data_IF_631758398728
#
_entry.id   IF_631758398728
#
_cell.length_a   1.000
_cell.length_b   1.000
_cell.length_c   1.000
_cell.angle_alpha   90.00
_cell.angle_beta   90.00
_cell.angle_gamma   90.00
#
_symmetry.space_group_name_H-M   'P 1'
#
loop_
_entity.id
_entity.type
_entity.pdbx_description
1 polymer ?
#
# COMPACT_ATOMS: atom_id res chain seq x y z
N UNK A 1 4.07 -56.37 -0.94
CA UNK A 1 3.58 -57.06 -0.68
C UNK A 1 3.75 -57.17 0.90
N UNK A 2 2.63 -57.80 1.78
CA UNK A 2 2.51 -58.01 3.14
C UNK A 2 2.40 -59.41 3.47
N UNK A 3 2.94 -60.14 4.77
CA UNK A 3 3.26 -61.09 4.71
C UNK A 3 1.85 -61.82 5.44
N UNK A 4 1.10 -60.46 6.06
CA UNK A 4 0.19 -60.85 6.68
C UNK A 4 -0.65 -59.86 7.54
N UNK A 5 -1.85 -59.93 8.12
CA UNK A 5 -2.85 -58.73 8.50
C UNK A 5 -1.98 -57.98 9.09
N UNK A 6 -0.96 -58.40 10.55
CA UNK A 6 -0.51 -57.71 11.27
C UNK A 6 0.61 -56.66 10.51
N UNK A 7 1.28 -57.40 9.67
CA UNK A 7 1.92 -56.72 8.75
C UNK A 7 1.62 -55.17 8.08
N UNK A 8 0.56 -55.68 7.23
CA UNK A 8 -0.67 -54.87 6.63
C UNK A 8 -1.07 -53.31 7.76
N UNK A 9 -1.32 -53.89 8.53
CA UNK A 9 -1.84 -53.29 9.97
C UNK A 9 -1.10 -51.99 10.16
N UNK A 10 0.43 -52.19 10.59
CA UNK A 10 1.44 -51.44 10.76
C UNK A 10 1.97 -50.83 10.03
N UNK A 11 1.65 -51.05 8.56
CA UNK A 11 2.05 -50.30 7.85
C UNK A 11 1.21 -49.46 7.33
N UNK A 12 -0.49 -49.39 6.82
CA UNK A 12 -1.48 -48.30 7.20
C UNK A 12 -1.02 -47.49 8.32
N UNK A 13 -0.99 -48.22 10.07
CA UNK A 13 -0.37 -47.29 10.69
C UNK A 13 0.63 -46.31 10.75
N UNK A 14 1.81 -46.85 10.26
CA UNK A 14 2.94 -46.19 10.01
C UNK A 14 2.47 -45.14 9.01
N UNK A 15 1.92 -44.88 7.98
CA UNK A 15 1.40 -44.29 6.40
C UNK A 15 0.70 -43.01 7.56
N UNK A 16 -0.22 -43.70 8.39
CA UNK A 16 -1.33 -42.61 9.13
C UNK A 16 -1.26 -41.44 9.46
N UNK A 17 -0.16 -42.05 10.77
CA UNK A 17 1.13 -41.42 11.54
C UNK A 17 2.01 -41.20 11.23
N UNK A 18 2.47 -40.61 9.44
CA UNK A 18 3.70 -39.96 9.02
C UNK A 18 3.50 -38.60 9.04
N UNK A 19 2.28 -37.67 9.27
CA UNK A 19 1.90 -36.36 9.07
C UNK A 19 2.68 -35.43 7.98
N UNK A 20 3.04 -34.47 7.95
CA UNK A 20 3.32 -33.48 7.04
C UNK A 20 3.69 -32.23 7.85
N UNK A 21 5.36 -31.43 7.21
CA UNK A 21 5.69 -30.62 7.52
C UNK A 21 5.19 -29.26 7.36
N UNK A 22 5.07 -28.28 7.95
CA UNK A 22 4.81 -26.95 7.87
C UNK A 22 6.42 -25.95 7.79
N UNK A 23 6.48 -25.44 6.87
CA UNK A 23 7.72 -24.44 7.12
C UNK A 23 7.26 -23.31 6.23
N UNK A 24 7.66 -22.06 6.53
CA UNK A 24 7.66 -20.51 5.99
C UNK A 24 8.79 -20.11 6.17
N UNK A 25 8.88 -19.45 4.64
CA UNK A 25 10.20 -18.74 4.14
C UNK A 25 12.06 -18.94 4.75
N UNK A 26 11.66 -20.79 4.70
CA UNK A 26 12.76 -21.46 4.30
C UNK A 26 13.24 -21.69 6.42
N UNK A 27 12.32 -21.53 7.45
CA UNK A 27 12.58 -21.91 8.66
C UNK A 27 12.42 -23.21 9.14
N UNK A 28 12.85 -23.61 10.48
CA UNK A 28 12.99 -24.63 10.55
C UNK A 28 11.44 -25.59 10.89
N UNK A 29 10.96 -26.52 9.50
CA UNK A 29 10.28 -27.27 9.35
C UNK A 29 9.54 -28.05 10.57
N UNK A 30 8.02 -27.69 10.58
CA UNK A 30 7.60 -28.42 12.04
C UNK A 30 6.65 -29.31 11.41
N UNK A 31 6.56 -30.66 12.52
CA UNK A 31 6.00 -31.96 11.53
C UNK A 31 3.96 -31.67 11.90
N UNK A 32 3.51 -31.24 11.79
CA UNK A 32 1.72 -31.49 11.81
C UNK A 32 1.51 -33.06 11.85
N UNK A 33 0.98 -33.19 12.84
CA UNK A 33 0.52 -34.70 13.10
C UNK A 33 -1.33 -35.11 12.84
N UNK A 34 -1.19 -35.98 12.85
CA UNK A 34 -2.30 -36.22 12.08
C UNK A 34 -3.36 -35.88 13.67
N UNK A 35 -4.36 -35.12 13.00
CA UNK A 35 -5.07 -34.77 14.68
C UNK A 35 -4.74 -32.99 14.78
N UNK A 36 -3.77 -32.56 14.26
CA UNK A 36 -3.40 -31.29 14.41
C UNK A 36 -4.19 -30.30 13.77
N UNK A 37 -3.69 -29.32 14.07
CA UNK A 37 -4.69 -28.22 12.87
C UNK A 37 -3.60 -26.95 12.86
N UNK A 38 -3.55 -26.18 11.42
CA UNK A 38 -2.86 -25.51 11.31
C UNK A 38 -3.96 -24.05 10.86
N UNK A 39 -3.00 -23.03 11.68
CA UNK A 39 -3.78 -22.06 11.57
C UNK A 39 -3.48 -20.69 10.68
N UNK A 40 -4.27 -20.46 9.78
CA UNK A 40 -4.09 -19.12 9.04
C UNK A 40 -4.94 -18.09 10.11
N UNK A 41 -3.38 -16.68 10.64
CA UNK A 41 -4.39 -15.96 11.18
C UNK A 41 -3.94 -14.21 10.76
N UNK A 42 -5.09 -13.69 10.74
CA UNK A 42 -4.89 -12.70 10.36
C UNK A 42 -3.69 -11.25 10.99
N UNK A 43 -3.49 -11.12 9.83
CA UNK A 43 -2.07 -9.79 10.62
C UNK A 43 -3.05 -8.09 10.49
N UNK A 44 -2.41 -7.30 10.45
CA UNK A 44 -2.47 -5.65 10.48
C UNK A 44 -3.38 -5.27 9.49
N UNK A 45 -2.55 -5.96 8.19
CA UNK A 45 -2.89 -5.06 6.61
C UNK A 45 -3.36 -6.49 6.00
N UNK A 46 -3.38 -7.91 6.38
CA UNK A 46 -3.88 -9.11 5.98
C UNK A 46 -5.06 -9.45 6.19
N UNK A 47 -6.56 -9.77 5.75
CA UNK A 47 -7.26 -10.44 6.21
C UNK A 47 -7.45 -11.55 5.43
N UNK A 48 -8.08 -13.10 6.43
CA UNK A 48 -7.87 -14.33 6.14
C UNK A 48 -9.38 -14.62 6.21
N UNK A 49 -9.88 -15.12 5.64
CA UNK A 49 -11.33 -15.89 6.06
C UNK A 49 -11.81 -16.96 5.41
N UNK A 50 -12.42 -17.82 5.93
CA UNK A 50 -12.66 -19.32 5.47
C UNK A 50 -14.46 -19.54 5.78
N UNK A 51 -14.82 -20.13 4.43
CA UNK A 51 -16.04 -20.57 4.39
C UNK A 51 -15.61 -22.41 4.04
N UNK A 52 -15.83 -23.52 4.17
CA UNK A 52 -15.73 -24.57 4.32
C UNK A 52 -14.20 -24.81 3.50
N UNK A 53 -14.32 -25.38 3.13
CA UNK A 53 -12.60 -25.63 2.48
C UNK A 53 -11.76 -24.92 1.79
N UNK A 54 -12.78 -23.69 1.66
CA UNK A 54 -12.39 -22.17 0.50
C UNK A 54 -11.47 -20.83 1.45
N UNK A 55 -10.69 -20.77 1.42
CA UNK A 55 -9.48 -19.53 1.96
C UNK A 55 -9.43 -18.64 1.13
N UNK A 56 -9.99 -17.71 1.88
CA UNK A 56 -9.74 -16.23 0.94
C UNK A 56 -9.03 -15.31 1.47
N UNK A 57 -8.03 -14.64 1.35
CA UNK A 57 -7.07 -13.78 1.36
C UNK A 57 -7.14 -12.63 0.82
N UNK A 58 -7.06 -11.25 1.95
CA UNK A 58 -7.08 -10.33 1.04
C UNK A 58 -6.69 -9.00 1.82
N UNK A 59 -6.28 -7.73 1.40
CA UNK A 59 -6.19 -6.52 1.84
C UNK A 59 -7.15 -6.19 3.11
N UNK A 60 -6.67 -5.54 4.40
CA UNK A 60 -7.47 -4.78 5.15
C UNK A 60 -8.16 -3.59 4.44
N UNK A 61 -9.34 -3.34 4.55
CA UNK A 61 -9.80 -2.27 3.98
C UNK A 61 -9.36 -0.86 4.55
N UNK A 62 -8.29 -0.58 5.56
CA UNK A 62 -7.32 0.15 5.94
C UNK A 62 -5.72 -0.13 6.12
N UNK A 63 -5.03 -0.29 5.18
CA UNK A 63 -3.60 -0.32 5.61
C UNK A 63 -2.97 0.63 6.25
N UNK A 64 -1.84 0.11 7.04
CA UNK A 64 -1.06 0.84 8.19
C UNK A 64 0.29 0.23 7.78
N UNK A 65 0.87 1.29 7.41
CA UNK A 65 2.33 1.01 6.89
C UNK A 65 3.19 2.17 7.41
N UNK A 66 4.55 2.36 7.48
CA UNK A 66 5.22 3.14 7.54
C UNK A 66 5.72 3.89 6.02
N UNK A 67 5.70 3.01 5.35
CA UNK A 67 5.69 3.81 3.81
C UNK A 67 5.29 2.55 2.74
N UNK A 68 5.02 3.63 1.54
CA UNK A 68 4.54 2.90 0.55
C UNK A 68 5.70 3.68 -0.88
N UNK A 69 6.65 3.01 -1.56
CA UNK A 69 7.21 2.92 -2.80
C UNK A 69 6.66 2.24 -3.99
N UNK A 70 6.19 3.07 -4.99
CA UNK A 70 5.96 2.78 -5.98
C UNK A 70 6.63 3.54 -6.89
N UNK A 71 7.20 3.01 -7.94
CA UNK A 71 8.68 3.12 -8.73
C UNK A 71 9.54 4.32 -7.95
N UNK A 72 9.24 6.18 -8.94
CA UNK A 72 9.60 6.92 -8.30
C UNK A 72 8.88 7.57 -6.98
N UNK A 73 8.06 7.40 -6.64
CA UNK A 73 6.76 7.65 -5.77
C UNK A 73 7.12 7.09 -4.30
N UNK A 74 7.01 7.89 -3.10
CA UNK A 74 6.99 7.46 -1.95
C UNK A 74 5.96 8.18 -0.84
N UNK A 75 4.88 7.40 -0.63
CA UNK A 75 3.94 7.94 0.89
C UNK A 75 4.78 7.37 1.61
N UNK A 76 5.22 8.44 2.71
CA UNK A 76 5.81 7.62 3.72
C UNK A 76 4.92 8.58 5.00
N UNK A 77 5.09 9.01 6.51
CA UNK A 77 5.10 9.73 7.11
C UNK A 77 5.14 11.33 7.39
N UNK A 78 5.81 11.31 6.63
CA UNK A 78 6.20 13.01 6.03
C UNK A 78 5.14 13.22 5.19
N UNK A 79 4.42 12.89 4.13
CA UNK A 79 3.79 12.66 3.27
C UNK A 79 4.29 11.81 1.31
N UNK A 80 3.80 12.88 0.68
CA UNK A 80 4.16 11.90 -0.99
C UNK A 80 5.39 12.74 -0.89
N UNK A 81 6.05 12.53 -1.87
CA UNK A 81 7.57 12.32 -2.27
C UNK A 81 7.78 11.48 -3.71
N UNK A 82 7.66 12.43 -5.30
CA UNK A 82 7.97 11.83 -6.39
C UNK A 82 9.91 12.39 -6.64
N UNK A 83 10.93 11.37 -6.60
CA UNK A 83 11.87 11.20 -6.81
C UNK A 83 12.22 12.17 -8.00
N UNK A 84 13.37 13.59 -8.08
CA UNK A 84 13.37 14.25 -9.10
C UNK A 84 12.31 15.34 -9.41
N UNK A 85 11.41 15.05 -8.89
CA UNK A 85 9.80 15.66 -9.31
C UNK A 85 9.46 16.17 -8.27
N UNK A 86 8.26 16.82 -7.95
CA UNK A 86 7.17 17.09 -6.87
C UNK A 86 6.83 16.38 -5.69
N UNK A 87 6.74 17.29 -4.72
CA UNK A 87 6.65 16.55 -3.23
C UNK A 87 5.47 17.40 -2.25
N UNK A 88 4.45 17.09 -1.50
CA UNK A 88 3.77 17.39 -0.54
C UNK A 88 3.82 16.75 0.90
N UNK A 89 4.59 17.64 1.60
CA UNK A 89 4.65 17.05 2.56
C UNK A 89 4.62 18.17 3.89
N UNK A 90 4.87 17.26 5.26
CA UNK A 90 4.07 18.13 6.14
C UNK A 90 4.85 19.62 6.52
N UNK A 91 6.16 20.17 5.17
CA UNK A 91 6.54 21.03 5.64
C UNK A 91 5.94 21.88 4.27
N UNK A 92 5.28 21.39 3.27
CA UNK A 92 4.68 22.17 2.43
C UNK A 92 4.85 21.34 1.09
N UNK A 93 4.82 22.07 -0.31
CA UNK A 93 4.22 22.09 -1.37
C UNK A 93 5.64 22.08 -1.92
N UNK A 94 6.19 21.54 -3.18
CA UNK A 94 7.54 21.59 -3.89
C UNK A 94 6.99 20.96 -4.82
N UNK A 95 7.00 22.25 -6.31
CA UNK A 95 6.33 22.09 -7.59
C UNK A 95 7.74 21.41 -8.36
N UNK A 96 8.93 21.26 -8.05
CA UNK A 96 9.78 20.43 -8.36
C UNK A 96 10.38 20.71 -9.69
N UNK A 97 10.51 21.93 -10.03
CA UNK A 97 11.10 23.17 -10.87
C UNK A 97 9.59 22.64 -12.11
N UNK A 98 8.30 22.38 -11.75
CA UNK A 98 7.57 22.32 -13.16
C UNK A 98 6.60 23.64 -12.23
N UNK A 99 5.58 23.98 -13.66
CA UNK A 99 4.86 24.56 -13.73
C UNK A 99 3.74 24.39 -13.26
N UNK A 100 2.87 24.81 -12.13
CA UNK A 100 1.76 24.80 -11.68
C UNK A 100 0.74 24.84 -12.87
N UNK A 101 0.23 23.92 -13.13
CA UNK A 101 -1.07 24.25 -14.58
C UNK A 101 -2.38 24.30 -13.94
N UNK A 102 -3.69 24.41 -14.29
CA UNK A 102 -4.92 24.26 -14.17
C UNK A 102 -5.28 25.00 -12.64
N UNK A 103 -4.51 26.06 -12.43
CA UNK A 103 -5.26 27.28 -11.16
C UNK A 103 -6.59 27.85 -11.33
N UNK A 104 -7.57 27.38 -11.31
CA UNK A 104 -8.48 28.74 -11.34
C UNK A 104 -8.11 29.97 -10.55
N UNK A 105 -9.07 30.77 -10.61
CA UNK A 105 -8.80 32.09 -10.79
C UNK A 105 -8.44 32.43 -8.85
N UNK A 106 -7.83 32.80 -8.26
CA UNK A 106 -7.86 32.75 -6.70
C UNK A 106 -8.58 34.29 -6.61
N UNK A 107 -9.24 34.56 -5.04
CA UNK A 107 -10.10 35.54 -4.24
C UNK A 107 -8.53 36.45 -4.60
N UNK A 108 -8.45 38.07 -5.50
CA UNK A 108 -7.94 39.07 -5.03
C UNK A 108 -8.58 39.61 -4.35
N UNK A 109 -8.10 39.82 -2.87
CA UNK A 109 -8.98 40.84 -2.02
C UNK A 109 -7.97 40.67 -0.65
N UNK A 110 -7.75 41.60 0.57
CA UNK A 110 -6.95 41.33 1.30
C UNK A 110 -7.39 40.39 2.49
N UNK A 111 -5.95 39.64 2.75
CA UNK A 111 -5.92 38.18 3.41
C UNK A 111 -6.21 37.24 2.80
N UNK A 112 -6.32 37.50 1.00
CA UNK A 112 -6.65 36.07 0.45
C UNK A 112 -5.23 35.26 0.62
N UNK A 113 -5.77 34.05 0.72
CA UNK A 113 -4.61 32.76 0.78
C UNK A 113 -4.17 32.17 -0.64
N UNK A 114 -5.44 32.43 -1.28
CA UNK A 114 -5.52 31.76 -2.66
C UNK A 114 -4.02 31.62 -3.43
N UNK A 115 -4.05 31.18 -4.54
CA UNK A 115 -2.70 31.02 -5.63
C UNK A 115 -3.39 31.84 -6.86
N UNK A 116 -2.28 33.17 -7.34
CA UNK A 116 -3.31 33.40 -8.62
C UNK A 116 -2.67 32.99 -9.71
N UNK A 117 -3.40 32.62 -10.72
CA UNK A 117 -2.87 32.19 -11.97
C UNK A 117 -2.38 33.46 -12.94
N UNK A 118 -2.07 32.74 -14.42
CA UNK A 118 -1.38 34.03 -15.05
C UNK A 118 -2.65 34.63 -15.73
N UNK A 119 -3.52 34.75 -15.76
CA UNK A 119 -4.95 35.67 -16.17
C UNK A 119 -5.10 36.33 -15.20
N UNK A 120 -5.17 36.23 -14.44
CA UNK A 120 -5.09 37.27 -13.12
C UNK A 120 -4.12 38.35 -13.34
N UNK A 121 -2.77 37.52 -13.08
CA UNK A 121 -1.80 38.87 -13.32
C UNK A 121 -1.47 39.39 -14.75
N UNK A 122 -2.13 38.90 -16.04
CA UNK A 122 -1.96 39.50 -16.87
C UNK A 122 -3.30 40.20 -17.14
N UNK A 123 -4.30 39.96 -16.66
CA UNK A 123 -5.49 41.37 -16.84
C UNK A 123 -5.40 42.63 -15.76
N UNK A 124 -3.86 42.12 -15.08
CA UNK A 124 -3.38 43.58 -14.07
C UNK A 124 -2.63 44.04 -14.64
N UNK A 125 -1.85 43.59 -15.43
CA UNK A 125 -0.51 44.38 -16.15
C UNK A 125 -1.33 45.37 -17.30
N UNK A 126 -2.30 44.29 -18.26
CA UNK A 126 -3.23 45.31 -19.35
C UNK A 126 -4.07 46.21 -18.69
N UNK A 127 -4.19 46.59 -17.23
CA UNK A 127 -4.87 48.15 -16.60
C UNK A 127 -3.36 48.96 -16.55
N UNK A 128 -2.44 48.53 -16.15
CA UNK A 128 -0.98 49.24 -15.70
C UNK A 128 -0.66 49.82 -17.25
N UNK A 129 -0.96 48.95 -18.35
CA UNK A 129 -0.20 49.67 -19.44
C UNK A 129 -1.41 50.96 -20.06
N UNK A 130 -2.40 50.65 -19.80
CA UNK A 130 -3.40 51.62 -20.08
C UNK A 130 -3.18 52.94 -19.29
N UNK A 131 -2.80 52.61 -18.02
CA UNK A 131 -2.51 54.45 -17.31
C UNK A 131 -1.17 55.01 -17.84
N UNK A 132 -0.11 53.97 -18.21
CA UNK A 132 1.13 54.78 -18.07
C UNK A 132 0.96 54.91 -19.73
N UNK A 133 0.25 54.65 -20.70
CA UNK A 133 -0.13 55.45 -21.43
C UNK A 133 -1.02 56.71 -21.89
N UNK A 134 -1.55 56.67 -20.69
CA UNK A 134 -2.19 58.11 -20.61
C UNK A 134 -1.64 59.25 -20.61
#
# INVERSE_FOLDING_TARGET
SYNNVGDALIAVNGTANRGWNVQANGDTATQVKPGDTVQLRDGQNIKVTRNGTDITVATADDLVGASLTTGNSRLDTNGLAIANGPSVLASGINAGSKKITNVADGSVATGSTDAVNGSQLYATNQQINNVSNG
#
